data_IF_648438908616
#
_entry.id   IF_648438908616
#
_cell.length_a   1.000
_cell.length_b   1.000
_cell.length_c   1.000
_cell.angle_alpha   90.00
_cell.angle_beta   90.00
_cell.angle_gamma   90.00
#
_symmetry.space_group_name_H-M   'P 1'
#
loop_
_entity.id
_entity.type
_entity.pdbx_description
1 polymer ?
#
# COMPACT_ATOMS: atom_id res chain seq x y z
N UNK A 1 -17.32 -13.37 19.83
CA UNK A 1 -16.60 -13.66 19.22
C UNK A 1 -16.57 -14.50 18.15
N UNK A 2 -16.29 -14.06 16.38
CA UNK A 2 -16.75 -14.63 15.48
C UNK A 2 -15.42 -15.26 14.19
N UNK A 3 -14.92 -16.20 13.89
CA UNK A 3 -14.77 -16.41 13.20
C UNK A 3 -14.73 -16.77 11.52
N UNK A 4 -13.64 -16.84 10.80
CA UNK A 4 -14.37 -16.61 9.53
C UNK A 4 -12.29 -16.99 7.96
N UNK A 5 -12.78 -17.91 7.50
CA UNK A 5 -11.83 -18.15 6.42
C UNK A 5 -12.02 -17.54 5.40
N UNK A 6 -11.02 -16.45 4.82
CA UNK A 6 -11.13 -15.53 3.90
C UNK A 6 -10.05 -16.07 2.94
N UNK A 7 -10.82 -16.28 1.66
CA UNK A 7 -9.91 -16.58 0.34
C UNK A 7 -10.23 -15.54 -0.60
N UNK A 8 -9.29 -15.24 -1.69
CA UNK A 8 -8.93 -14.50 -2.45
C UNK A 8 -8.48 -14.77 -3.64
N UNK A 9 -9.10 -15.20 -4.94
CA UNK A 9 -8.37 -15.44 -6.35
C UNK A 9 -7.99 -14.20 -7.38
N UNK A 10 -7.42 -13.54 -7.44
CA UNK A 10 -7.34 -13.23 -8.27
C UNK A 10 -6.67 -13.40 -9.65
N UNK A 11 -7.12 -13.17 -11.12
CA UNK A 11 -6.47 -12.69 -11.96
C UNK A 11 -6.00 -11.47 -12.90
N UNK A 12 -5.12 -11.41 -12.87
CA UNK A 12 -4.02 -10.47 -13.64
C UNK A 12 -3.20 -10.54 -14.93
N UNK A 13 -3.80 -9.29 -16.03
CA UNK A 13 -3.39 -9.66 -17.17
C UNK A 13 -3.30 -8.81 -17.94
N UNK A 14 -1.48 -8.33 -18.84
CA UNK A 14 -1.72 -7.07 -19.51
C UNK A 14 -2.62 -7.63 -21.06
N UNK A 15 -2.71 -6.14 -21.35
CA UNK A 15 -3.14 -6.02 -22.77
C UNK A 15 -2.15 -5.51 -23.67
N UNK A 16 -0.90 -4.91 -23.11
CA UNK A 16 0.28 -4.58 -24.23
C UNK A 16 1.63 -5.24 -23.63
N UNK A 17 2.58 -5.14 -24.19
CA UNK A 17 4.10 -5.54 -23.65
C UNK A 17 4.36 -5.30 -22.64
N UNK A 18 3.62 -4.02 -22.19
CA UNK A 18 4.30 -3.23 -20.61
C UNK A 18 2.98 -3.14 -19.87
N UNK A 19 3.45 -3.80 -18.66
CA UNK A 19 2.12 -3.33 -17.42
C UNK A 19 2.10 -2.01 -16.95
N UNK A 20 0.87 -1.51 -16.46
CA UNK A 20 1.01 -0.66 -16.33
C UNK A 20 1.99 -0.17 -14.71
N UNK A 21 1.85 -1.64 -13.99
CA UNK A 21 2.69 -1.66 -12.16
C UNK A 21 3.77 -1.31 -12.79
N UNK A 22 4.56 -1.91 -14.03
CA UNK A 22 6.22 -2.14 -14.39
C UNK A 22 6.28 -0.64 -15.12
N UNK A 23 5.32 0.34 -15.34
CA UNK A 23 5.59 1.66 -16.20
C UNK A 23 6.30 2.34 -16.37
N UNK A 24 6.63 2.50 -14.32
CA UNK A 24 7.53 4.03 -13.63
C UNK A 24 8.87 3.41 -14.46
N UNK A 25 9.18 2.12 -13.49
CA UNK A 25 10.67 1.90 -13.89
C UNK A 25 11.18 1.87 -15.30
N UNK A 26 10.20 1.32 -16.06
CA UNK A 26 10.51 1.03 -17.49
C UNK A 26 10.97 3.07 -18.10
N UNK A 27 10.45 3.72 -17.14
CA UNK A 27 10.52 5.19 -17.65
C UNK A 27 11.72 5.78 -16.42
N UNK A 28 12.67 5.12 -15.33
CA UNK A 28 13.46 5.35 -14.67
C UNK A 28 12.37 6.05 -13.96
N UNK A 29 11.70 6.04 -13.56
CA UNK A 29 10.84 6.48 -11.95
C UNK A 29 10.62 5.65 -11.16
N UNK A 30 11.56 5.46 -9.97
CA UNK A 30 11.53 4.85 -8.96
C UNK A 30 10.08 4.86 -7.65
N UNK A 31 9.17 4.00 -8.31
CA UNK A 31 7.91 3.62 -7.99
C UNK A 31 6.92 3.29 -8.73
N UNK A 32 5.66 2.01 -8.23
CA UNK A 32 4.92 1.49 -9.00
C UNK A 32 3.65 2.66 -9.39
N UNK A 33 3.20 2.73 -10.25
CA UNK A 33 2.45 3.84 -10.71
C UNK A 33 1.13 3.56 -10.70
N UNK A 34 0.84 2.31 -11.36
CA UNK A 34 -0.68 1.13 -11.29
C UNK A 34 -0.12 0.18 -10.50
N UNK A 35 0.09 0.02 -9.00
CA UNK A 35 0.74 -1.80 -8.64
C UNK A 35 -0.16 -2.62 -9.14
N UNK A 36 -1.61 -2.35 -9.18
CA UNK A 36 -2.44 -3.38 -9.24
C UNK A 36 -2.87 -4.13 -10.57
N UNK A 37 -2.48 -3.99 -11.59
CA UNK A 37 -2.36 -3.62 -13.45
C UNK A 37 -0.78 -4.01 -13.52
N UNK A 38 -0.78 -5.66 -13.60
CA UNK A 38 -0.06 -6.18 -13.25
C UNK A 38 0.34 -7.86 -14.60
N UNK A 39 1.01 -8.78 -14.65
CA UNK A 39 0.70 -9.95 -15.73
C UNK A 39 1.09 -10.72 -15.02
N UNK A 40 0.72 -11.18 -13.89
CA UNK A 40 0.60 -11.84 -13.01
C UNK A 40 0.15 -13.52 -13.53
N UNK A 41 -0.97 -13.16 -14.12
CA UNK A 41 -1.68 -14.58 -14.42
C UNK A 41 -2.99 -14.76 -13.18
N UNK A 42 -3.22 -15.94 -12.96
CA UNK A 42 -3.94 -16.99 -12.14
C UNK A 42 -3.39 -17.12 -10.88
N UNK A 43 -3.76 -16.65 -9.52
CA UNK A 43 -3.29 -16.69 -8.78
C UNK A 43 -4.37 -16.91 -7.05
N UNK A 44 -4.21 -17.28 -5.73
CA UNK A 44 -4.65 -17.28 -4.74
C UNK A 44 -3.74 -16.43 -4.55
N UNK A 45 -3.90 -15.34 -3.56
CA UNK A 45 -3.05 -14.18 -3.38
C UNK A 45 -3.95 -14.12 -1.45
N UNK A 46 -5.00 -14.43 -0.96
CA UNK A 46 -5.51 -14.59 0.21
C UNK A 46 -5.99 -16.11 0.59
N UNK A 47 -5.42 -16.65 1.54
CA UNK A 47 -6.41 -17.80 2.14
C UNK A 47 -5.81 -18.05 3.62
N UNK A 48 -6.60 -17.29 4.93
CA UNK A 48 -6.41 -17.32 6.47
C UNK A 48 -7.47 -17.26 6.69
N UNK A 49 -7.88 -17.61 8.10
CA UNK A 49 -8.47 -17.29 9.09
C UNK A 49 -8.58 -15.84 9.92
N UNK A 50 -9.77 -15.76 9.89
CA UNK A 50 -9.71 -14.35 10.88
C UNK A 50 -10.39 -14.60 12.27
N UNK A 51 -9.66 -13.95 13.12
CA UNK A 51 -10.62 -14.62 14.20
C UNK A 51 -10.90 -12.69 15.00
N UNK A 52 -12.47 -12.82 14.76
CA UNK A 52 -12.82 -11.85 15.77
C UNK A 52 -13.22 -11.71 17.46
N UNK A 53 -12.48 -10.65 18.13
CA UNK A 53 -12.57 -10.93 19.70
C UNK A 53 -13.31 -9.76 19.97
N UNK A 54 -13.66 -9.70 21.54
CA UNK A 54 -13.94 -8.82 22.11
C UNK A 54 -15.24 -7.79 21.23
N UNK A 55 -16.02 -8.36 20.59
CA UNK A 55 -17.22 -8.13 19.57
C UNK A 55 -16.79 -7.05 18.33
N UNK A 56 -15.46 -7.49 17.57
CA UNK A 56 -14.95 -6.97 17.21
C UNK A 56 -13.90 -5.87 17.26
N UNK A 57 -13.48 -5.40 18.36
CA UNK A 57 -12.35 -4.45 18.70
C UNK A 57 -11.43 -5.20 19.16
N UNK A 58 -11.10 -6.14 18.72
CA UNK A 58 -9.89 -6.92 18.18
C UNK A 58 -9.69 -7.97 17.06
N UNK A 59 -9.12 -8.22 16.34
CA UNK A 59 -9.04 -9.33 15.67
C UNK A 59 -7.42 -10.11 15.42
N UNK A 60 -7.20 -11.06 14.87
CA UNK A 60 -5.98 -11.59 14.73
C UNK A 60 -6.57 -12.16 13.12
N UNK A 61 -5.31 -12.57 12.48
CA UNK A 61 -5.00 -13.11 11.04
C UNK A 61 -4.12 -14.07 11.20
N UNK A 62 -4.26 -15.21 10.29
CA UNK A 62 -3.34 -15.89 10.16
C UNK A 62 -3.47 -16.67 9.25
N UNK A 63 -2.34 -16.34 8.10
CA UNK A 63 -1.74 -17.72 7.43
C UNK A 63 -1.42 -16.62 5.62
N UNK A 64 -2.27 -17.41 4.24
CA UNK A 64 -1.66 -16.50 3.43
C UNK A 64 -2.46 -14.95 3.23
N UNK A 65 -1.47 -13.98 3.81
CA UNK A 65 -2.56 -12.57 3.22
C UNK A 65 -1.36 -11.48 2.71
N UNK A 66 -2.22 -10.52 1.85
CA UNK A 66 -1.56 -9.17 1.12
C UNK A 66 -0.96 -8.68 2.57
N UNK A 67 -0.18 -8.38 2.89
CA UNK A 67 0.34 -7.41 4.02
C UNK A 67 -0.11 -5.77 3.98
N UNK A 68 -0.19 -5.50 2.74
CA UNK A 68 -1.14 -3.85 2.47
C UNK A 68 -2.32 -3.74 2.73
N UNK A 69 -3.28 -4.90 2.89
CA UNK A 69 -4.05 -4.84 3.61
C UNK A 69 -4.45 -4.43 5.15
N UNK A 70 -3.59 -4.60 5.68
CA UNK A 70 -3.47 -4.30 7.18
C UNK A 70 -2.58 -2.81 7.97
N UNK A 71 -1.83 -3.01 7.38
CA UNK A 71 -0.25 -2.01 7.35
C UNK A 71 -0.33 -1.08 7.25
N UNK A 72 -0.05 0.09 7.47
CA UNK A 72 -0.35 1.21 7.58
C UNK A 72 -1.07 2.13 6.48
N UNK A 73 -2.41 1.54 6.67
CA UNK A 73 -3.99 1.61 6.19
C UNK A 73 -4.62 2.99 6.54
N UNK A 74 -5.23 3.43 5.81
CA UNK A 74 -5.83 4.75 5.67
C UNK A 74 -7.19 4.53 4.67
N UNK A 75 -8.10 5.50 4.81
CA UNK A 75 -9.11 5.21 3.33
C UNK A 75 -8.97 5.79 1.98
N UNK A 76 -7.39 6.18 1.75
CA UNK A 76 -7.22 6.48 0.54
C UNK A 76 -6.59 5.92 -0.14
N UNK A 77 -5.98 4.52 0.47
CA UNK A 77 -4.34 4.36 0.11
C UNK A 77 -4.65 3.05 -0.48
N UNK A 78 -5.63 2.42 -1.02
CA UNK A 78 -6.21 1.35 -1.67
C UNK A 78 -6.55 2.16 -3.44
N UNK A 79 -5.11 1.27 -3.87
CA UNK A 79 -5.16 2.14 -5.44
C UNK A 79 -6.33 1.13 -6.53
N UNK A 80 -7.14 0.37 -5.54
CA UNK A 80 -8.42 -0.05 -6.00
C UNK A 80 -9.31 1.01 -6.40
N UNK A 81 -9.51 2.00 -5.52
CA UNK A 81 -10.37 2.91 -5.62
C UNK A 81 -10.12 4.17 -5.05
N UNK A 82 -8.57 4.31 -4.37
CA UNK A 82 -8.28 5.59 -4.07
C UNK A 82 -7.14 5.86 -5.17
N UNK A 83 -5.74 6.66 -4.86
CA UNK A 83 -4.96 7.11 -5.67
C UNK A 83 -4.36 5.76 -6.19
N UNK A 84 -3.87 6.06 -7.28
CA UNK A 84 -3.27 5.05 -8.17
C UNK A 84 -1.79 4.45 -7.87
N UNK A 85 -0.81 6.02 -7.78
CA UNK A 85 0.69 5.48 -7.31
C UNK A 85 0.78 5.19 -5.83
N UNK A 86 1.40 4.02 -5.72
CA UNK A 86 2.20 3.74 -4.65
C UNK A 86 2.89 4.52 -3.43
N UNK A 87 3.21 5.89 -4.12
CA UNK A 87 3.68 6.73 -3.06
C UNK A 87 2.68 7.45 -2.06
N UNK A 88 0.91 7.22 -2.78
CA UNK A 88 0.12 7.84 -1.51
C UNK A 88 -0.46 6.08 -1.14
N UNK A 89 -0.44 4.96 -1.39
CA UNK A 89 -0.46 3.84 -0.60
C UNK A 89 0.55 3.25 0.73
N UNK A 90 0.33 2.06 1.15
CA UNK A 90 1.60 1.67 2.33
C UNK A 90 2.70 2.39 2.89
N UNK A 91 2.97 2.80 3.71
CA UNK A 91 4.26 3.29 3.80
C UNK A 91 4.58 4.43 2.96
N UNK A 92 3.94 5.20 2.08
CA UNK A 92 4.29 5.44 1.14
C UNK A 92 5.37 5.87 0.71
N UNK A 93 5.82 4.14 0.11
CA UNK A 93 6.70 4.01 -0.87
C UNK A 93 8.20 3.76 0.11
N UNK A 94 8.37 4.14 0.88
CA UNK A 94 9.28 4.57 1.95
C UNK A 94 9.31 3.33 3.25
N UNK A 95 8.98 1.80 2.48
CA UNK A 95 8.76 1.16 3.34
C UNK A 95 8.79 -0.35 2.52
N UNK A 96 9.38 -1.43 2.97
CA UNK A 96 9.56 -2.73 2.47
C UNK A 96 8.18 -2.97 2.66
N UNK A 97 7.50 -3.92 1.17
CA UNK A 97 6.50 -4.90 0.98
C UNK A 97 6.14 -5.90 0.95
N UNK A 98 6.38 -6.57 1.69
CA UNK A 98 6.42 -8.53 1.12
C UNK A 98 5.42 -8.40 -0.50
N UNK A 99 5.60 -9.74 -1.03
CA UNK A 99 4.60 -9.75 -2.38
C UNK A 99 3.39 -10.09 -1.39
N UNK A 100 2.09 -10.19 -2.18
CA UNK A 100 1.09 -10.52 -1.80
C UNK A 100 0.89 -12.17 -1.97
N UNK A 101 -0.03 -13.21 -1.17
CA UNK A 101 0.04 -13.99 -0.86
C UNK A 101 1.13 -14.82 0.02
N UNK A 102 1.57 -13.79 0.82
CA UNK A 102 2.68 -13.74 2.06
C UNK A 102 2.25 -14.97 3.29
N UNK A 103 2.54 -16.03 3.52
CA UNK A 103 2.63 -16.21 4.88
C UNK A 103 2.73 -15.42 6.45
N UNK A 104 1.85 -15.45 6.89
CA UNK A 104 2.17 -14.64 7.49
C UNK A 104 1.25 -14.60 9.17
N UNK A 105 1.32 -13.69 10.38
CA UNK A 105 0.57 -13.81 11.59
C UNK A 105 0.18 -12.26 12.45
N UNK A 106 -0.69 -11.57 12.18
CA UNK A 106 -0.94 -10.63 12.36
C UNK A 106 -1.98 -10.31 13.49
N UNK A 107 -2.38 -8.94 13.80
CA UNK A 107 -3.10 -8.70 14.76
C UNK A 107 -3.50 -7.33 15.21
N UNK A 108 -4.45 -6.99 15.70
CA UNK A 108 -4.62 -5.31 16.31
C UNK A 108 -5.93 -5.57 16.98
N UNK A 109 -6.04 -4.62 17.81
CA UNK A 109 -7.56 -4.36 18.70
C UNK A 109 -7.12 -2.43 18.97
N UNK A 110 -7.90 -2.23 19.84
CA UNK A 110 -8.28 -1.10 20.28
C UNK A 110 -8.02 -1.19 22.29
N UNK A 111 -6.97 -0.50 22.27
CA UNK A 111 -5.94 -0.35 23.76
C UNK A 111 -7.10 0.49 24.66
N UNK A 112 -7.70 1.65 24.16
CA UNK A 112 -8.77 2.44 24.55
C UNK A 112 -9.63 2.45 23.49
N UNK A 113 -10.46 3.58 23.97
CA UNK A 113 -11.52 3.83 23.27
C UNK A 113 -10.97 4.77 21.69
N UNK A 114 -9.74 5.29 22.08
CA UNK A 114 -9.52 6.22 21.22
C UNK A 114 -7.99 5.56 20.76
N UNK A 115 -7.23 4.58 21.45
CA UNK A 115 -5.80 4.32 21.10
C UNK A 115 -5.80 2.39 20.06
N UNK A 116 -5.18 2.44 19.41
CA UNK A 116 -4.97 1.22 18.69
C UNK A 116 -3.91 0.98 18.78
N UNK A 117 -3.27 -0.93 18.30
CA UNK A 117 -2.04 -1.35 18.23
C UNK A 117 -2.47 -1.80 17.13
N UNK A 118 -1.37 -2.42 16.30
CA UNK A 118 -0.90 -3.42 15.35
C UNK A 118 -0.29 -3.92 15.26
N UNK A 119 0.31 -5.33 15.16
CA UNK A 119 1.75 -6.06 14.70
C UNK A 119 1.50 -6.78 14.00
N UNK A 120 2.53 -7.44 12.74
CA UNK A 120 2.45 -8.57 12.07
C UNK A 120 4.09 -8.78 12.00
N UNK A 121 3.96 -10.31 11.68
CA UNK A 121 5.32 -11.05 10.88
C UNK A 121 4.94 -11.74 9.98
N UNK A 122 5.58 -11.77 8.64
CA UNK A 122 5.27 -12.10 7.27
C UNK A 122 6.23 -12.68 6.79
N UNK A 123 6.58 -13.56 5.96
CA UNK A 123 7.88 -13.66 5.02
C UNK A 123 8.36 -12.59 4.34
N UNK A 124 9.45 -12.57 4.10
CA UNK A 124 9.82 -11.06 3.68
C UNK A 124 10.09 -10.86 2.14
N UNK A 125 9.72 -12.76 2.00
CA UNK A 125 9.75 -12.92 0.37
C UNK A 125 8.63 -14.06 -0.28
N UNK A 126 7.86 -14.25 -1.11
CA UNK A 126 6.92 -15.18 -1.68
C UNK A 126 7.02 -15.29 -3.34
N UNK A 127 6.93 -16.07 -3.85
CA UNK A 127 6.83 -16.67 -4.97
C UNK A 127 5.27 -16.70 -5.72
N UNK A 128 4.66 -15.42 -5.62
CA UNK A 128 3.48 -15.88 -5.95
C UNK A 128 2.80 -16.71 -7.23
N UNK A 129 3.55 -17.18 -7.71
CA UNK A 129 3.45 -18.73 -8.11
C UNK A 129 2.88 -19.87 -7.79
N UNK A 130 4.06 -19.83 -6.63
CA UNK A 130 3.58 -21.28 -5.46
C UNK A 130 3.44 -20.93 -4.38
N UNK A 131 2.16 -20.41 -3.74
CA UNK A 131 1.86 -19.97 -2.96
C UNK A 131 1.67 -20.53 -1.61
N UNK A 132 2.16 -21.67 -1.76
CA UNK A 132 1.90 -22.72 -0.58
C UNK A 132 3.19 -23.24 0.06
N UNK A 133 4.64 -22.96 -1.06
CA UNK A 133 5.63 -23.06 -0.39
C UNK A 133 5.83 -21.59 0.66
N UNK A 134 5.27 -20.48 0.59
CA UNK A 134 5.60 -19.86 1.50
C UNK A 134 5.63 -19.99 3.08
N UNK A 135 4.65 -21.26 3.34
CA UNK A 135 4.64 -21.76 4.56
C UNK A 135 5.68 -22.75 5.06
N UNK A 136 6.07 -23.32 4.62
CA UNK A 136 7.43 -24.12 4.70
C UNK A 136 8.73 -22.92 4.58
N UNK A 137 9.15 -21.55 3.72
CA UNK A 137 9.64 -20.91 3.71
C UNK A 137 9.60 -20.31 5.30
N UNK A 138 8.48 -19.86 5.88
CA UNK A 138 8.41 -18.92 7.30
C UNK A 138 9.05 -19.68 8.04
N UNK A 139 9.22 -21.19 8.14
CA UNK A 139 9.74 -22.15 9.23
C UNK A 139 11.04 -22.66 8.85
N UNK A 140 11.31 -22.41 7.49
CA UNK A 140 12.83 -23.08 6.85
C UNK A 140 13.80 -21.93 6.76
N UNK A 141 13.39 -21.08 6.25
CA UNK A 141 14.31 -19.66 6.10
C UNK A 141 14.25 -18.66 6.96
N UNK A 142 13.67 -18.05 7.74
CA UNK A 142 13.77 -17.09 8.69
C UNK A 142 13.95 -16.06 8.34
N UNK A 143 13.28 -15.74 6.87
CA UNK A 143 13.79 -14.00 6.33
C UNK A 143 12.21 -13.46 6.51
N UNK A 144 12.27 -12.58 7.85
CA UNK A 144 10.56 -12.04 8.00
C UNK A 144 10.59 -10.46 7.53
N UNK A 145 9.23 -10.38 7.75
CA UNK A 145 8.72 -8.82 7.64
C UNK A 145 8.27 -8.63 8.90
N UNK A 146 8.44 -7.62 9.52
CA UNK A 146 7.78 -6.71 11.07
C UNK A 146 7.44 -5.85 11.16
N UNK A 147 6.45 -5.85 11.73
CA UNK A 147 5.71 -4.14 11.90
C UNK A 147 5.11 -4.23 12.96
N UNK A 148 4.79 -3.02 13.79
CA UNK A 148 4.28 -2.61 14.78
C UNK A 148 3.85 -1.59 14.71
N UNK A 149 2.31 -0.82 14.89
CA UNK A 149 2.06 0.37 14.28
C UNK A 149 0.52 0.64 15.64
N UNK A 150 1.19 2.02 16.29
CA UNK A 150 0.85 2.56 17.60
C UNK A 150 -0.26 3.62 16.77
N UNK A 151 -1.41 3.93 16.85
CA UNK A 151 -2.18 4.72 16.24
C UNK A 151 -3.23 5.98 17.17
N UNK A 152 -4.20 6.47 16.98
CA UNK A 152 -4.83 7.45 17.81
C UNK A 152 -6.06 7.85 16.80
N UNK A 153 -7.41 7.26 17.38
CA UNK A 153 -8.55 7.42 16.39
C UNK A 153 -9.60 8.15 16.97
N UNK A 154 -10.64 8.52 16.63
CA UNK A 154 -11.81 9.04 17.01
C UNK A 154 -12.92 7.92 17.84
N UNK A 155 -12.58 6.95 17.65
CA UNK A 155 -13.05 5.53 17.53
C UNK A 155 -13.17 4.48 16.72
N UNK A 156 -13.49 2.95 16.90
CA UNK A 156 -13.25 1.87 16.30
C UNK A 156 -13.37 2.24 15.01
N UNK A 157 -14.92 2.50 14.59
CA UNK A 157 -15.52 2.61 13.16
C UNK A 157 -14.81 3.73 12.38
N UNK A 158 -13.64 4.13 13.02
CA UNK A 158 -13.05 5.81 11.99
C UNK A 158 -11.59 5.20 11.83
N UNK A 159 -11.09 4.19 12.35
CA UNK A 159 -9.39 3.70 12.48
C UNK A 159 -8.87 4.10 11.36
N UNK A 160 -10.34 3.77 9.85
CA UNK A 160 -9.41 4.01 8.58
C UNK A 160 -9.65 5.65 7.96
N UNK A 161 -10.74 6.59 8.86
CA UNK A 161 -11.09 7.83 8.47
C UNK A 161 -10.53 9.13 9.49
N UNK A 162 -10.76 8.90 10.33
CA UNK A 162 -9.65 9.87 11.83
C UNK A 162 -8.66 8.79 12.03
N UNK A 163 -7.67 8.94 11.81
CA UNK A 163 -6.39 8.31 12.34
C UNK A 163 -5.04 9.08 12.19
N UNK A 164 -4.47 8.76 13.34
CA UNK A 164 -3.04 9.54 13.35
C UNK A 164 -1.83 8.44 13.72
N UNK A 165 -1.24 7.47 13.37
CA UNK A 165 -0.35 6.47 13.41
C UNK A 165 0.87 6.48 13.11
N UNK A 166 1.54 6.35 13.85
CA UNK A 166 3.34 5.58 13.99
C UNK A 166 3.35 3.84 13.39
N UNK A 167 3.88 3.68 12.31
CA UNK A 167 4.01 2.17 12.28
C UNK A 167 6.01 2.40 12.22
N UNK A 168 6.36 1.31 12.91
CA UNK A 168 7.70 0.87 12.73
C UNK A 168 7.70 -0.71 12.17
N UNK A 169 8.92 -1.13 10.97
CA UNK A 169 9.04 -1.73 10.65
C UNK A 169 10.28 -2.28 10.52
N UNK A 170 10.85 -3.90 9.52
CA UNK A 170 11.77 -4.24 9.64
C UNK A 170 12.08 -5.80 8.36
N UNK A 171 12.88 -5.65 7.67
CA UNK A 171 12.68 -6.98 6.74
C UNK A 171 14.16 -7.15 6.88
N UNK A 172 14.28 -8.50 6.84
CA UNK A 172 15.28 -9.28 7.04
C UNK A 172 15.75 -9.79 5.52
N UNK A 173 16.97 -9.31 5.46
CA UNK A 173 17.71 -9.74 3.99
C UNK A 173 17.29 -10.85 3.87
N UNK A 174 17.05 -11.29 2.16
CA UNK A 174 16.45 -12.22 1.68
C UNK A 174 17.73 -12.65 0.36
N UNK A 175 18.30 -13.05 0.36
CA UNK A 175 19.01 -13.68 -0.93
C UNK A 175 18.08 -14.23 -2.12
N UNK A 176 16.91 -14.68 -1.77
CA UNK A 176 16.44 -15.32 -2.87
C UNK A 176 15.64 -14.38 -3.31
N UNK A 177 14.76 -12.97 -2.48
CA UNK A 177 14.81 -12.22 -3.54
C UNK A 177 15.36 -10.90 -3.91
N UNK A 178 16.60 -11.33 -3.27
CA UNK A 178 17.94 -10.42 -4.00
C UNK A 178 17.56 -8.89 -3.08
N UNK A 179 16.74 -9.13 -1.94
CA UNK A 179 16.49 -7.60 -1.30
C UNK A 179 17.46 -7.81 -0.01
N UNK A 180 17.95 -6.49 0.02
CA UNK A 180 18.45 -5.72 1.18
C UNK A 180 17.78 -6.17 2.26
N UNK A 181 18.34 -6.08 3.69
CA UNK A 181 17.70 -5.74 4.60
C UNK A 181 17.70 -4.78 5.29
N UNK A 182 16.47 -4.26 6.09
CA UNK A 182 16.39 -2.93 6.28
C UNK A 182 15.40 -2.98 7.29
N UNK A 183 15.11 -1.63 7.76
CA UNK A 183 13.93 -1.13 8.79
C UNK A 183 13.62 0.65 8.47
N UNK A 184 12.37 0.66 9.59
CA UNK A 184 12.32 2.33 8.93
C UNK A 184 10.68 2.86 10.03
N UNK A 185 10.77 3.66 9.26
CA UNK A 185 9.34 4.18 10.22
C UNK A 185 8.20 4.51 8.98
N UNK A 186 7.30 4.69 9.15
CA UNK A 186 6.33 5.42 8.34
C UNK A 186 5.05 6.25 9.06
N UNK A 187 4.40 7.72 9.07
CA UNK A 187 3.26 7.70 9.59
C UNK A 187 2.54 8.10 8.77
N UNK A 188 0.96 8.40 9.54
CA UNK A 188 -0.01 9.08 8.78
C UNK A 188 -0.91 9.40 9.68
N UNK A 189 -1.04 11.04 9.55
CA UNK A 189 -2.13 12.04 9.62
C UNK A 189 -3.60 11.72 8.68
N UNK A 190 -4.44 11.61 9.08
CA UNK A 190 -5.73 11.70 8.39
C UNK A 190 -7.39 12.22 9.17
N UNK A 191 -7.65 13.10 8.46
CA UNK A 191 -9.11 13.68 9.44
C UNK A 191 -10.16 13.51 8.72
N UNK A 192 -11.26 12.97 8.38
CA UNK A 192 -13.37 13.04 7.80
C UNK A 192 -12.97 14.27 8.37
N UNK A 193 -13.23 15.22 7.24
CA UNK A 193 -14.56 16.60 7.93
C UNK A 193 -15.48 16.64 6.98
N UNK A 194 -16.39 18.13 7.58
CA UNK A 194 -17.14 18.21 6.69
C UNK A 194 -18.51 16.90 6.45
N UNK A 195 -18.81 16.23 7.25
CA UNK A 195 -19.60 15.24 7.06
C UNK A 195 -19.06 13.51 6.55
N UNK A 196 -16.90 13.32 6.78
CA UNK A 196 -16.80 12.87 5.99
C UNK A 196 -16.67 13.03 4.51
N UNK A 197 -17.41 14.67 3.70
CA UNK A 197 -17.16 14.82 2.54
C UNK A 197 -15.70 15.18 2.34
N UNK A 198 -14.69 15.57 3.12
CA UNK A 198 -13.49 16.17 2.89
C UNK A 198 -12.74 15.41 4.00
N UNK A 199 -11.44 14.40 3.27
CA UNK A 199 -10.62 14.04 4.39
C UNK A 199 -8.83 14.69 3.54
N UNK A 200 -8.44 15.45 4.18
CA UNK A 200 -7.07 16.06 4.09
C UNK A 200 -6.42 15.13 4.71
N UNK A 201 -4.84 14.59 4.43
CA UNK A 201 -3.90 13.89 5.16
C UNK A 201 -2.81 14.30 4.56
N UNK A 202 -1.85 14.21 5.95
CA UNK A 202 -0.39 14.42 5.78
C UNK A 202 0.27 12.56 5.65
N UNK A 203 1.07 12.20 4.96
CA UNK A 203 1.93 10.82 5.58
C UNK A 203 3.10 10.94 4.89
N UNK A 204 3.85 9.94 5.27
CA UNK A 204 5.48 9.86 4.73
C UNK A 204 6.38 8.49 5.95
N UNK A 205 7.89 8.32 5.18
CA UNK A 205 8.39 7.63 6.30
C UNK A 205 9.64 7.48 5.80
N UNK A 206 10.47 7.00 6.20
CA UNK A 206 12.08 6.86 6.29
C UNK A 206 12.37 5.37 6.44
N UNK A 207 13.25 5.14 5.53
CA UNK A 207 14.26 3.56 5.41
C UNK A 207 15.30 3.73 6.03
N UNK A 208 15.76 2.88 6.38
CA UNK A 208 17.49 2.37 6.63
C UNK A 208 17.54 1.57 6.27
N UNK A 209 19.35 1.82 5.44
CA UNK A 209 19.54 0.07 5.03
C UNK A 209 18.41 0.12 2.89
N UNK A 210 18.38 -0.99 2.85
CA UNK A 210 17.44 -1.23 1.82
C UNK A 210 16.17 -1.78 1.82
N UNK A 211 15.86 -2.64 0.66
CA UNK A 211 14.32 -3.40 0.68
C UNK A 211 13.26 -2.01 0.58
N UNK A 212 13.13 -1.28 0.49
CA UNK A 212 12.15 -0.05 0.27
C UNK A 212 12.52 0.73 -1.12
N UNK A 213 11.71 1.41 -1.83
CA UNK A 213 11.42 2.20 -3.07
C UNK A 213 12.40 3.17 -2.67
N UNK A 214 11.68 4.25 -1.51
CA UNK A 214 12.08 5.65 -1.34
C UNK A 214 13.11 5.34 -0.18
N UNK A 215 14.03 6.26 0.61
CA UNK A 215 14.48 5.92 1.69
C UNK A 215 14.02 7.08 2.44
N UNK A 216 13.18 8.31 1.66
CA UNK A 216 12.54 9.49 2.40
C UNK A 216 11.39 9.40 1.61
N UNK A 217 10.32 9.88 2.33
CA UNK A 217 8.81 10.37 1.60
C UNK A 217 7.67 11.55 2.27
N UNK A 218 7.59 12.08 1.86
CA UNK A 218 6.71 12.99 2.23
C UNK A 218 5.55 13.09 1.25
N UNK A 219 4.45 12.63 1.56
CA UNK A 219 2.91 12.74 0.80
C UNK A 219 1.92 13.60 1.92
N UNK A 220 1.72 14.51 0.98
CA UNK A 220 0.30 16.00 1.15
C UNK A 220 -0.77 15.47 0.24
N UNK A 221 -2.32 15.63 0.57
CA UNK A 221 -3.11 15.35 -0.41
C UNK A 221 -4.70 15.62 0.45
N UNK A 222 -5.47 15.27 -0.73
CA UNK A 222 -6.95 14.87 -0.01
C UNK A 222 -7.76 14.59 -0.19
N UNK A 223 -8.88 13.74 -0.70
CA UNK A 223 -9.71 12.88 -0.90
C UNK A 223 -10.82 13.78 -0.57
N UNK A 224 -12.38 14.66 -1.69
CA UNK A 224 -13.20 15.12 -1.80
C UNK A 224 -14.37 14.32 -2.21
N UNK A 225 -15.44 14.01 -1.31
CA UNK A 225 -16.76 13.10 -1.50
C UNK A 225 -17.51 14.30 -2.37
N UNK A 226 -18.24 14.10 -3.78
CA UNK A 226 -18.94 15.24 -4.53
C UNK A 226 -20.31 14.46 -4.42
N UNK A 227 -21.02 15.10 -4.52
CA UNK A 227 -22.99 14.35 -5.25
C UNK A 227 -23.61 13.75 -3.98
N UNK A 228 -23.31 14.02 -2.64
CA UNK A 228 -23.42 13.22 -1.24
C UNK A 228 -23.01 12.18 -1.37
N UNK A 229 -21.14 11.91 -1.74
CA UNK A 229 -20.83 11.20 -1.58
C UNK A 229 -20.61 9.86 -2.28
N UNK A 230 -21.41 9.86 -3.35
CA UNK A 230 -21.58 9.06 -4.54
C UNK A 230 -19.78 9.31 -5.49
N UNK A 231 -19.48 10.39 -6.03
CA UNK A 231 -18.45 10.50 -6.47
C UNK A 231 -17.19 11.14 -5.90
N UNK A 232 -16.29 10.53 -6.10
CA UNK A 232 -14.73 11.10 -5.18
C UNK A 232 -13.73 11.66 -6.16
N UNK A 233 -13.57 12.77 -5.81
CA UNK A 233 -11.80 14.06 -6.04
C UNK A 233 -10.99 13.58 -5.19
N UNK A 234 -9.70 13.03 -6.09
CA UNK A 234 -7.99 13.11 -5.24
C UNK A 234 -7.05 13.87 -5.70
N UNK A 235 -6.39 14.86 -4.82
CA UNK A 235 -5.20 15.44 -4.98
C UNK A 235 -4.64 15.00 -4.24
N UNK A 236 -2.96 14.85 -4.51
CA UNK A 236 -1.85 14.50 -3.72
C UNK A 236 -0.97 15.13 -4.53
N UNK A 237 -0.02 15.77 -3.60
CA UNK A 237 1.69 15.49 -4.33
C UNK A 237 2.55 14.85 -3.11
N UNK A 238 3.50 14.08 -3.18
CA UNK A 238 4.72 13.32 -2.89
C UNK A 238 6.05 14.25 -3.67
N UNK A 239 6.96 14.04 -2.50
CA UNK A 239 8.57 14.40 -2.52
C UNK A 239 8.60 12.77 -1.97
N UNK A 240 10.23 12.64 -2.42
CA UNK A 240 10.56 11.02 -2.90
C UNK A 240 12.03 11.12 -2.85
N UNK A 241 12.59 10.66 -1.78
CA UNK A 241 14.57 10.61 -1.70
C UNK A 241 14.68 8.75 -2.44
N UNK A 242 15.00 8.69 -3.87
CA UNK A 242 14.87 7.40 -3.82
C UNK A 242 15.94 6.40 -2.80
N UNK A 243 15.87 5.11 -3.06
CA UNK A 243 16.89 4.78 -1.64
C UNK A 243 17.77 4.10 -2.27
N UNK A 244 19.24 4.75 -2.02
CA UNK A 244 20.59 4.25 -2.60
C UNK A 244 20.95 2.73 -2.12
N UNK A 245 20.55 2.27 -1.53
CA UNK A 245 21.11 0.90 -0.64
C UNK A 245 20.15 -0.06 -2.31
N UNK A 246 18.83 0.53 -2.42
CA UNK A 246 18.31 -0.55 -3.23
C UNK A 246 18.69 -0.37 -4.83
N UNK A 247 18.68 1.17 -5.08
CA UNK A 247 18.91 1.62 -6.54
C UNK A 247 20.25 2.20 -7.18
N UNK A 248 21.10 2.22 -6.00
CA UNK A 248 22.13 2.84 -6.03
C UNK A 248 22.65 3.93 -5.48
N UNK A 249 23.79 4.39 -5.76
CA UNK A 249 24.50 6.00 -5.27
C UNK A 249 24.04 7.33 -6.17
N UNK A 250 23.71 8.19 -5.79
CA UNK A 250 23.73 9.57 -6.43
C UNK A 250 22.76 9.80 -7.20
N UNK A 251 21.46 9.25 -6.52
CA UNK A 251 20.13 9.73 -7.64
C UNK A 251 19.81 10.59 -6.56
N UNK A 252 18.66 11.57 -7.62
CA UNK A 252 18.35 12.95 -7.42
C UNK A 252 16.56 12.74 -6.74
N UNK A 253 16.17 13.43 -5.99
CA UNK A 253 14.69 13.74 -5.20
C UNK A 253 14.05 13.32 -6.58
N UNK A 254 13.12 12.85 -6.46
CA UNK A 254 11.76 12.75 -7.29
C UNK A 254 10.67 13.55 -7.00
N UNK A 255 9.64 13.92 -7.59
CA UNK A 255 7.87 14.53 -6.99
C UNK A 255 6.87 13.48 -7.32
N UNK A 256 6.34 13.39 -7.32
CA UNK A 256 4.52 13.19 -8.02
C UNK A 256 3.40 13.99 -7.59
N UNK A 257 2.51 13.90 -8.58
CA UNK A 257 1.05 14.97 -8.18
C UNK A 257 0.11 13.55 -9.19
N UNK A 258 -0.51 13.65 -8.29
CA UNK A 258 -1.76 12.70 -8.84
C UNK A 258 -3.23 13.72 -8.59
N UNK A 259 -3.82 13.25 -9.72
CA UNK A 259 -4.92 13.95 -9.77
C UNK A 259 -6.29 12.68 -10.12
N UNK A 260 -7.31 12.28 -9.57
CA UNK A 260 -8.04 11.10 -9.84
C UNK A 260 -9.58 11.70 -9.86
N UNK A 261 -10.75 11.30 -10.57
CA UNK A 261 -11.92 11.73 -10.20
C UNK A 261 -12.73 10.41 -10.31
N UNK A 262 -13.53 9.48 -9.39
CA UNK A 262 -14.42 8.23 -9.21
C UNK A 262 -15.69 9.17 -9.93
N UNK A 263 -15.83 8.58 -10.65
CA UNK A 263 -17.61 8.96 -11.09
C UNK A 263 -18.39 7.09 -10.92
N UNK A 264 -18.84 7.20 -9.78
CA UNK A 264 -19.69 6.33 -9.47
C UNK A 264 -21.05 6.01 -10.44
N UNK A 265 -21.30 5.40 -11.74
CA UNK A 265 -22.19 5.41 -12.30
C UNK A 265 -23.24 4.58 -12.41
N UNK A 266 -23.12 3.72 -11.29
CA UNK A 266 -24.28 2.60 -10.51
C UNK A 266 -23.55 2.07 -9.43
N UNK A 267 -24.40 1.29 -8.74
CA UNK A 267 -24.11 1.13 -7.42
C UNK A 267 -22.56 0.40 -7.52
N UNK A 268 -22.56 -0.48 -8.79
CA UNK A 268 -21.44 -1.51 -8.85
C UNK A 268 -20.22 -0.79 -9.71
N UNK A 269 -20.82 -0.17 -10.82
CA UNK A 269 -19.85 0.05 -11.87
C UNK A 269 -19.36 1.78 -11.56
N UNK A 270 -17.79 1.71 -11.48
CA UNK A 270 -16.73 3.32 -11.38
C UNK A 270 -16.08 3.60 -12.17
N UNK A 271 -16.09 4.68 -12.74
CA UNK A 271 -14.35 4.84 -13.78
C UNK A 271 -14.00 6.15 -13.14
N UNK A 272 -12.61 5.79 -13.37
CA UNK A 272 -11.99 6.59 -12.97
C UNK A 272 -10.62 7.24 -13.86
N UNK A 273 -10.62 8.48 -14.11
CA UNK A 273 -9.60 9.02 -15.14
C UNK A 273 -8.66 9.08 -13.93
N UNK A 274 -7.27 9.25 -14.59
CA UNK A 274 -6.16 9.65 -13.38
C UNK A 274 -5.31 10.29 -14.45
N UNK A 275 -4.82 11.19 -13.87
CA UNK A 275 -3.61 12.01 -14.18
C UNK A 275 -2.52 11.98 -12.96
N UNK A 276 -1.02 11.34 -13.06
CA UNK A 276 -0.20 11.80 -12.52
C UNK A 276 1.20 12.32 -13.58
N UNK A 277 1.36 13.63 -12.71
CA UNK A 277 2.96 14.01 -12.72
C UNK A 277 4.08 14.13 -12.36
N UNK A 278 5.02 13.16 -12.97
CA UNK A 278 6.05 12.84 -12.28
C UNK A 278 7.37 13.95 -12.88
N UNK A 279 8.45 14.30 -11.84
CA UNK A 279 9.13 15.12 -12.22
C UNK A 279 10.57 14.20 -11.69
N UNK A 280 11.52 14.46 -12.52
CA UNK A 280 12.97 14.56 -12.14
C UNK A 280 12.96 12.61 -12.08
N UNK A 281 12.67 12.04 -12.64
CA UNK A 281 12.43 10.43 -12.68
C UNK A 281 14.09 9.76 -12.44
N UNK A 282 14.46 9.55 -11.22
CA UNK A 282 15.57 9.52 -10.33
C UNK A 282 16.46 8.44 -11.45
N UNK A 283 15.93 7.45 -12.35
CA UNK A 283 16.66 6.88 -12.63
C UNK A 283 17.19 7.13 -14.13
N UNK A 284 16.43 8.33 -15.04
CA UNK A 284 16.60 8.48 -15.89
C UNK A 284 16.89 9.96 -16.02
N UNK A 285 17.88 10.32 -16.00
CA UNK A 285 18.73 11.95 -15.84
C UNK A 285 18.34 12.67 -17.32
N UNK A 286 18.01 11.85 -18.33
CA UNK A 286 17.71 12.70 -19.67
C UNK A 286 16.14 13.21 -19.86
N UNK A 287 15.46 13.00 -18.45
CA UNK A 287 13.95 13.50 -18.73
C UNK A 287 13.51 14.03 -17.70
N UNK A 288 13.05 15.42 -17.89
CA UNK A 288 12.84 16.19 -16.52
C UNK A 288 11.64 15.63 -15.81
N UNK A 289 10.91 15.07 -16.59
CA UNK A 289 9.37 14.79 -16.56
C UNK A 289 8.48 13.88 -17.21
N UNK A 290 7.61 13.49 -16.97
CA UNK A 290 6.37 12.40 -17.11
C UNK A 290 5.21 12.69 -16.69
N UNK A 291 4.38 12.41 -18.13
CA UNK A 291 2.73 12.87 -18.31
C UNK A 291 2.10 10.71 -17.91
N UNK A 292 1.44 10.90 -16.69
CA UNK A 292 0.83 9.46 -16.91
C UNK A 292 -0.68 9.58 -16.90
N UNK A 293 -1.43 9.45 -18.06
CA UNK A 293 -2.61 9.51 -18.11
C UNK A 293 -3.31 8.11 -17.75
N UNK A 294 -4.25 7.83 -16.62
CA UNK A 294 -4.78 6.69 -16.50
C UNK A 294 -6.34 6.40 -16.83
N UNK A 295 -7.01 5.27 -16.83
CA UNK A 295 -8.22 5.37 -16.90
C UNK A 295 -8.55 3.88 -16.57
N UNK A 296 -9.13 3.85 -15.06
CA UNK A 296 -9.52 2.79 -14.53
C UNK A 296 -11.38 2.64 -14.16
N UNK A 297 -11.52 1.70 -14.29
CA UNK A 297 -12.88 0.91 -14.65
C UNK A 297 -12.94 -0.40 -13.83
N UNK A 298 -13.73 -0.14 -12.73
CA UNK A 298 -14.32 -1.00 -11.53
C UNK A 298 -15.58 -1.57 -11.69
N UNK A 299 -16.28 -2.99 -11.93
CA UNK A 299 -16.77 -3.36 -11.54
C UNK A 299 -17.26 -4.57 -10.36
N UNK A 300 -17.92 -4.11 -9.67
CA UNK A 300 -17.94 -5.08 -8.54
C UNK A 300 -19.74 -5.42 -8.60
N UNK A 301 -19.25 -7.08 -8.32
CA UNK A 301 -20.69 -7.67 -8.61
C UNK A 301 -20.96 -8.18 -7.29
#
# INVERSE_FOLDING_TARGET
NTGAAVWKIEHRHRYTDQSPQGFGFDQGYVGLIEPPFSNEGTRLTNLYWRQRLNDGKATIVAGMLDVTDFVDVYALASPWTGFMNFAFSTGSAAMFIPNDATFGIGGGGMLTDRIFLIGSIANAYTDPTEPFDTVDDFFDENEYFTSIELGLTRGHDRIYLDNAHLTLWHVDKSNRAGTPGGWGAAFNYSRALRDNALMPFIRGGYANDGGSLLEKSLSIGFGYNTFGGRDQLGVAANWGEPNEDSFGSGLDDQYTFEVFYRFQLTEQLAITPDIQYLVDPALNPDEDNLWVFGLRARLAL
#
